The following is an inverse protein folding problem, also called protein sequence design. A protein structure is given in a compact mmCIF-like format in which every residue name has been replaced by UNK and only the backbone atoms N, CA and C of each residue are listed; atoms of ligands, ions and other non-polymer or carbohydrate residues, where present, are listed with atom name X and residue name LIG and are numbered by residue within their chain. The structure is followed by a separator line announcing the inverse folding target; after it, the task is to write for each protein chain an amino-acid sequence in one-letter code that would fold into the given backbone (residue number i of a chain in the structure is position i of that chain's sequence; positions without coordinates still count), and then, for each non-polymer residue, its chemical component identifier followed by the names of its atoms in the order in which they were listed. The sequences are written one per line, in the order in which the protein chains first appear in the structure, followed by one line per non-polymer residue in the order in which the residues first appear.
data_IF_692164231460
#
_entry.id   IF_692164231460
#
_cell.length_a   1.000
_cell.length_b   1.000
_cell.length_c   1.000
_cell.angle_alpha   90.00
_cell.angle_beta   90.00
_cell.angle_gamma   90.00
#
_symmetry.space_group_name_H-M   'P 1'
#
loop_
_entity.id
_entity.type
_entity.pdbx_description
1 polymer ?
#
# COMPACT_ATOMS: atom_id res chain seq x y z
N UNK A 1 3.56 20.19 -79.70
CA UNK A 1 3.51 19.23 -78.97
C UNK A 1 3.54 20.10 -77.56
N UNK A 2 2.47 19.97 -76.59
CA UNK A 2 2.83 19.75 -75.29
C UNK A 2 1.90 19.96 -74.35
N UNK A 3 2.01 18.06 -74.05
CA UNK A 3 1.20 17.88 -73.18
C UNK A 3 1.50 18.26 -71.73
N UNK A 4 0.54 18.47 -71.21
CA UNK A 4 0.02 18.53 -69.28
C UNK A 4 0.62 17.44 -68.72
N UNK A 5 1.42 17.65 -67.52
CA UNK A 5 1.13 17.12 -66.16
C UNK A 5 1.61 17.74 -64.99
N UNK A 6 0.55 18.00 -64.19
CA UNK A 6 0.64 17.85 -63.18
C UNK A 6 1.74 17.63 -62.11
N UNK A 7 3.15 18.07 -61.58
CA UNK A 7 3.80 18.14 -60.32
C UNK A 7 3.21 17.85 -59.54
N UNK A 8 2.30 17.08 -58.81
CA UNK A 8 1.95 16.75 -57.32
C UNK A 8 2.55 16.47 -56.95
N UNK A 9 3.37 16.51 -55.64
CA UNK A 9 4.36 15.94 -54.78
C UNK A 9 3.63 15.41 -53.76
N UNK A 10 4.00 14.12 -53.32
CA UNK A 10 2.78 13.46 -52.48
C UNK A 10 3.42 13.94 -50.80
N UNK A 11 2.47 14.29 -50.35
CA UNK A 11 2.89 14.67 -48.45
C UNK A 11 3.40 13.40 -48.11
N UNK A 12 4.24 13.48 -47.18
CA UNK A 12 4.80 12.63 -46.04
C UNK A 12 3.80 11.98 -45.62
N UNK A 13 3.61 10.76 -45.90
CA UNK A 13 2.51 9.19 -45.55
C UNK A 13 2.73 9.72 -43.90
N UNK A 14 2.06 10.04 -42.87
CA UNK A 14 2.44 9.92 -41.31
C UNK A 14 1.77 8.33 -41.24
N UNK A 15 3.40 7.56 -40.93
CA UNK A 15 3.67 6.37 -40.61
C UNK A 15 3.10 6.29 -39.49
N UNK A 16 2.04 6.14 -38.72
CA UNK A 16 1.88 6.05 -37.30
C UNK A 16 2.49 4.48 -37.15
N UNK A 17 3.20 3.97 -35.92
CA UNK A 17 3.73 2.86 -35.86
C UNK A 17 2.53 2.28 -35.00
N UNK A 18 1.90 1.25 -35.61
CA UNK A 18 0.50 1.09 -35.10
C UNK A 18 0.76 -0.22 -33.99
N UNK A 19 1.96 -0.73 -34.26
CA UNK A 19 2.25 -2.16 -33.55
C UNK A 19 2.82 -1.46 -31.87
N UNK A 20 4.00 -0.79 -31.70
CA UNK A 20 4.80 -0.66 -30.58
C UNK A 20 4.02 0.29 -29.64
N UNK A 21 2.85 1.05 -30.18
CA UNK A 21 1.95 1.73 -29.33
C UNK A 21 0.96 0.34 -28.83
N UNK A 22 0.52 -0.27 -29.45
CA UNK A 22 -0.62 -1.18 -28.79
C UNK A 22 0.50 -1.82 -28.01
N UNK A 23 1.54 -2.45 -28.56
CA UNK A 23 2.27 -3.02 -27.13
C UNK A 23 2.82 -2.32 -25.97
N UNK A 24 3.04 -0.91 -26.09
CA UNK A 24 2.95 -0.77 -24.80
C UNK A 24 2.06 0.13 -23.75
N UNK A 25 0.86 -0.09 -24.63
CA UNK A 25 -0.20 0.26 -23.68
C UNK A 25 -0.46 -1.17 -22.43
N UNK A 26 -0.51 -1.87 -23.42
CA UNK A 26 -0.79 -3.62 -22.78
C UNK A 26 0.15 -3.82 -21.64
N UNK A 27 1.28 -3.47 -22.27
CA UNK A 27 2.60 -3.78 -20.86
C UNK A 27 2.15 -2.65 -19.73
N UNK A 28 1.90 -1.41 -19.95
CA UNK A 28 1.63 -0.51 -19.14
C UNK A 28 0.33 -0.68 -18.15
N UNK A 29 -0.74 -1.64 -18.85
CA UNK A 29 -2.06 -2.13 -17.81
C UNK A 29 -1.41 -3.30 -16.90
N UNK A 30 -0.65 -3.91 -17.73
CA UNK A 30 0.07 -5.18 -16.88
C UNK A 30 0.64 -4.85 -15.71
N UNK A 31 1.18 -3.54 -16.07
CA UNK A 31 2.39 -3.13 -14.81
C UNK A 31 0.92 -2.51 -14.00
N UNK A 32 0.03 -1.77 -14.03
CA UNK A 32 -0.52 -1.03 -13.65
C UNK A 32 -1.26 -1.87 -12.57
N UNK A 33 -1.86 -3.25 -13.69
CA UNK A 33 -2.59 -4.33 -12.55
C UNK A 33 -1.62 -4.78 -11.90
N UNK A 34 -0.31 -5.19 -11.57
CA UNK A 34 0.19 -5.52 -10.56
C UNK A 34 0.38 -4.71 -9.68
N UNK A 35 0.81 -3.74 -10.09
CA UNK A 35 0.69 -2.61 -8.82
C UNK A 35 -0.65 -2.38 -7.85
N UNK A 36 -1.70 -2.70 -9.02
CA UNK A 36 -2.82 -2.53 -8.30
C UNK A 36 -3.31 -3.70 -7.43
N UNK A 37 -2.87 -4.79 -7.59
CA UNK A 37 -2.39 -6.28 -7.05
C UNK A 37 -1.91 -6.11 -5.83
N UNK A 38 -0.86 -5.53 -5.88
CA UNK A 38 0.22 -5.38 -4.85
C UNK A 38 -0.42 -4.74 -3.86
N UNK A 39 -0.88 -2.80 -4.06
CA UNK A 39 -1.83 -2.32 -2.98
C UNK A 39 -2.79 -2.66 -2.53
N UNK A 40 -3.86 -3.68 -3.36
CA UNK A 40 -4.86 -4.44 -3.05
C UNK A 40 -4.58 -5.44 -1.96
N UNK A 41 -3.02 -6.31 -2.10
CA UNK A 41 -2.84 -7.12 -1.38
C UNK A 41 -2.11 -6.42 -0.40
N UNK A 42 -2.10 -5.25 0.01
CA UNK A 42 -1.38 -4.89 1.76
C UNK A 42 -2.81 -3.37 2.16
N UNK A 43 -4.17 -3.58 1.60
CA UNK A 43 -4.98 -3.11 1.75
C UNK A 43 -5.49 -3.59 3.59
N UNK A 44 -5.61 -4.81 3.97
CA UNK A 44 -5.69 -4.93 5.19
C UNK A 44 -4.67 -4.62 6.33
N UNK A 45 -3.63 -4.68 5.60
CA UNK A 45 -2.84 -4.68 6.70
C UNK A 45 -2.45 -2.75 7.01
N UNK A 46 -2.75 -2.26 5.69
CA UNK A 46 -2.13 -0.82 6.11
C UNK A 46 -3.79 -0.56 7.05
N UNK A 47 -4.78 -1.00 6.97
CA UNK A 47 -5.81 -0.82 8.16
C UNK A 47 -5.70 -1.41 9.41
N UNK A 48 -5.11 -1.62 9.63
CA UNK A 48 -4.62 -2.70 11.17
C UNK A 48 -3.51 -1.44 11.45
N UNK A 49 -2.49 -1.17 10.50
CA UNK A 49 -1.72 -0.22 11.10
C UNK A 49 -2.33 0.97 11.32
N UNK A 50 -3.29 1.44 10.55
CA UNK A 50 -3.73 2.60 10.84
C UNK A 50 -4.78 2.77 12.28
N UNK A 51 -5.02 1.68 12.53
CA UNK A 51 -5.81 1.07 13.70
C UNK A 51 -5.11 1.67 14.79
N UNK A 52 -4.07 0.23 15.06
CA UNK A 52 -2.61 0.70 16.14
C UNK A 52 -2.21 1.61 16.41
N UNK A 53 -1.73 2.56 15.14
CA UNK A 53 -1.39 4.30 15.37
C UNK A 53 -2.75 5.09 16.36
N UNK A 54 -3.86 4.79 15.97
CA UNK A 54 -5.12 5.64 16.67
C UNK A 54 -5.19 5.34 17.90
N UNK A 55 -5.34 3.71 18.40
CA UNK A 55 -5.62 3.03 19.55
C UNK A 55 -4.35 3.50 20.47
N UNK A 56 -3.07 2.70 19.95
CA UNK A 56 -1.72 2.41 20.42
C UNK A 56 -0.82 3.90 20.41
N UNK A 57 -1.52 5.29 19.85
CA UNK A 57 -0.90 6.76 19.79
C UNK A 57 0.88 6.15 19.55
N UNK A 58 1.09 5.60 18.44
CA UNK A 58 2.13 5.49 17.96
C UNK A 58 2.70 5.57 16.52
N UNK A 59 3.61 6.00 15.99
CA UNK A 59 3.64 6.59 14.70
C UNK A 59 3.72 5.49 14.04
N UNK A 60 3.21 5.58 12.61
CA UNK A 60 3.08 4.73 11.01
C UNK A 60 3.97 3.64 11.30
N UNK A 61 5.20 4.30 11.35
CA UNK A 61 6.31 3.06 11.24
C UNK A 61 6.63 2.08 12.51
N UNK A 62 6.00 3.08 13.55
CA UNK A 62 6.12 1.78 15.02
C UNK A 62 4.48 1.03 14.74
N UNK A 63 3.78 1.28 14.06
CA UNK A 63 2.67 0.83 14.24
C UNK A 63 2.66 -0.30 13.11
N UNK A 64 3.67 -0.73 11.93
CA UNK A 64 3.89 -1.40 11.40
C UNK A 64 4.95 -2.31 12.06
N UNK A 65 5.76 -1.60 12.85
CA UNK A 65 6.63 -2.64 13.84
C UNK A 65 6.19 -3.51 14.87
N UNK A 66 4.99 -3.27 15.29
CA UNK A 66 4.12 -3.68 16.27
C UNK A 66 3.56 -4.91 15.45
N UNK A 67 3.24 -4.46 14.49
CA UNK A 67 2.32 -5.60 13.55
C UNK A 67 3.11 -6.72 13.31
N UNK A 68 4.62 -6.38 12.75
CA UNK A 68 5.34 -7.37 12.47
C UNK A 68 6.52 -8.70 13.86
N UNK A 69 6.13 -7.80 15.30
CA UNK A 69 6.66 -8.20 16.28
C UNK A 69 5.56 -9.30 16.66
N UNK A 70 4.36 -8.61 16.10
CA UNK A 70 3.33 -9.81 17.01
C UNK A 70 3.22 -10.87 16.15
N UNK A 71 3.48 -10.76 15.21
CA UNK A 71 3.49 -11.72 14.04
C UNK A 71 4.07 -12.38 14.05
N UNK A 72 5.77 -12.38 15.06
CA UNK A 72 6.58 -13.44 15.16
C UNK A 72 6.95 -13.86 16.19
N UNK A 73 6.52 -13.27 17.45
CA UNK A 73 6.18 -13.75 18.55
C UNK A 73 4.98 -14.77 18.92
N UNK A 74 4.03 -14.41 18.10
CA UNK A 74 3.31 -15.66 18.12
C UNK A 74 2.92 -16.39 16.93
N UNK A 75 3.67 -16.69 16.48
CA UNK A 75 4.00 -17.28 15.07
C UNK A 75 2.68 -17.72 14.24
N UNK A 76 2.06 -16.17 13.80
CA UNK A 76 0.68 -16.41 13.12
C UNK A 76 0.89 -15.27 12.18
N UNK A 77 0.98 -15.44 10.85
CA UNK A 77 0.90 -15.18 9.41
C UNK A 77 0.47 -13.93 9.52
N UNK A 78 1.53 -12.73 9.70
CA UNK A 78 1.07 -11.46 9.37
C UNK A 78 -0.29 -10.91 9.53
N UNK A 79 -0.98 -11.07 8.23
CA UNK A 79 -2.28 -10.67 7.86
C UNK A 79 -3.31 -11.52 8.19
N UNK A 80 -2.75 -12.23 8.94
CA UNK A 80 -3.92 -13.13 10.20
C UNK A 80 -4.20 -12.36 11.34
N UNK A 81 -2.93 -11.55 11.42
CA UNK A 81 -3.01 -10.76 12.63
C UNK A 81 -3.33 -9.72 12.26
N UNK A 82 -3.23 -8.76 11.21
CA UNK A 82 -4.30 -7.50 10.86
C UNK A 82 -5.26 -7.65 10.52
N UNK A 83 -6.34 -8.96 10.37
CA UNK A 83 -7.50 -9.14 10.38
C UNK A 83 -8.15 -9.31 12.14
N UNK A 84 -7.24 -10.02 12.77
CA UNK A 84 -7.78 -10.06 14.01
C UNK A 84 -7.70 -8.62 14.89
N UNK A 85 -6.52 -7.80 14.46
CA UNK A 85 -7.01 -6.60 14.72
C UNK A 85 -7.83 -5.47 14.31
N UNK A 86 -8.17 -5.86 13.04
CA UNK A 86 -9.38 -5.31 12.66
C UNK A 86 -10.95 -5.91 13.49
N UNK A 87 -10.96 -7.51 13.67
CA UNK A 87 -11.76 -7.71 14.28
C UNK A 87 -11.81 -7.19 15.92
N UNK A 88 -10.70 -7.04 16.70
CA UNK A 88 -10.50 -6.57 17.42
C UNK A 88 -11.10 -5.09 17.99
N UNK A 89 -10.41 -4.11 16.53
CA UNK A 89 -11.65 -2.74 16.59
C UNK A 89 -12.90 -2.70 16.81
N UNK A 90 -13.35 -3.56 15.74
CA UNK A 90 -14.84 -3.78 15.81
C UNK A 90 -15.54 -4.27 16.90
N UNK A 91 -15.11 -5.42 17.76
CA UNK A 91 -15.38 -6.50 18.39
C UNK A 91 -15.37 -6.13 20.20
N UNK A 92 -14.11 -5.53 20.65
CA UNK A 92 -12.88 -5.56 21.69
C UNK A 92 -12.52 -6.54 21.86
N UNK A 93 -12.46 -7.93 20.85
CA UNK A 93 -12.21 -9.40 21.40
C UNK A 93 -11.00 -9.46 20.56
N UNK A 94 -9.36 -9.82 21.25
CA UNK A 94 -8.93 -10.34 20.77
C UNK A 94 -8.16 -11.20 21.94
N UNK A 95 -7.70 -12.76 20.70
CA UNK A 95 -6.84 -13.74 21.62
C UNK A 95 -5.92 -13.37 22.54
N UNK A 96 -6.14 -14.26 23.56
CA UNK A 96 -5.74 -13.59 25.00
C UNK A 96 -4.03 -13.54 24.68
N UNK A 97 -3.03 -14.45 24.51
CA UNK A 97 -2.08 -14.39 23.69
C UNK A 97 -0.88 -13.42 22.78
N UNK A 98 -2.61 -13.55 21.81
CA UNK A 98 -1.85 -12.13 21.23
C UNK A 98 -1.70 -10.77 21.61
N UNK A 99 -3.10 -10.43 22.54
CA UNK A 99 -3.47 -9.28 23.75
C UNK A 99 -2.34 -9.08 24.12
N UNK A 100 -1.84 -10.19 24.50
CA UNK A 100 -0.81 -9.87 25.80
C UNK A 100 0.91 -9.50 25.17
N UNK A 101 1.24 -10.28 24.09
CA UNK A 101 2.07 -10.03 23.19
C UNK A 101 1.43 -8.30 22.63
N UNK A 102 0.68 -7.90 21.93
CA UNK A 102 0.28 -6.70 21.31
C UNK A 102 0.32 -5.43 22.43
N UNK A 103 0.05 -5.83 24.11
CA UNK A 103 0.62 -4.63 24.88
C UNK A 103 1.50 -4.65 25.19
N UNK A 104 2.62 -5.82 25.64
CA UNK A 104 4.17 -5.42 25.66
C UNK A 104 4.77 -4.61 24.64
N UNK A 105 4.34 -4.98 23.65
CA UNK A 105 5.32 -4.45 21.85
C UNK A 105 4.74 -2.98 22.12
N UNK A 106 3.28 -2.57 22.57
CA UNK A 106 2.89 -1.12 22.62
C UNK A 106 3.54 -0.57 23.58
N UNK A 107 3.71 -1.45 24.43
CA UNK A 107 4.23 -0.40 25.97
C UNK A 107 5.59 -0.29 26.05
N UNK A 108 6.23 -1.05 25.29
CA UNK A 108 7.45 -1.18 24.98
C UNK A 108 7.99 0.15 23.97
N UNK A 109 6.93 0.30 22.85
CA UNK A 109 7.11 1.78 21.74
C UNK A 109 6.40 2.69 22.36
N UNK A 110 5.69 2.82 23.17
CA UNK A 110 4.67 3.96 23.78
C UNK A 110 5.51 5.15 24.37
N UNK A 111 4.79 6.16 24.76
CA UNK A 111 3.78 7.26 23.05
C UNK A 111 4.87 7.68 22.39
N UNK A 112 5.05 8.16 21.23
CA UNK A 112 5.52 9.08 20.16
C UNK A 112 4.80 10.62 20.87
N UNK A 113 5.54 11.66 21.62
CA UNK A 113 5.13 12.42 21.69
C UNK A 113 3.52 13.25 20.98
N UNK A 114 2.49 13.42 21.65
CA UNK A 114 1.27 14.64 21.78
C UNK A 114 1.86 15.37 20.55
N UNK A 115 1.39 15.75 19.72
CA UNK A 115 1.39 16.71 19.00
C UNK A 115 1.01 17.64 19.55
N UNK A 116 1.46 19.06 19.91
CA UNK A 116 1.41 19.94 21.15
C UNK A 116 1.62 19.77 23.03
N UNK A 117 2.12 18.70 23.52
CA UNK A 117 2.69 18.78 24.75
C UNK A 117 3.99 19.62 24.87
N UNK A 118 3.70 20.41 25.48
CA UNK A 118 4.96 21.47 26.29
C UNK A 118 5.93 20.47 26.27
N UNK A 119 7.59 21.08 26.09
CA UNK A 119 8.14 20.52 26.31
C UNK A 119 8.59 20.23 27.77
N UNK A 120 8.44 18.74 28.38
CA UNK A 120 9.17 18.83 29.96
C UNK A 120 9.93 19.93 30.15
N UNK A 121 10.02 20.92 31.47
CA UNK A 121 10.93 21.86 31.79
C UNK A 121 11.97 21.24 32.53
#
# INVERSE_FOLDING_TARGET
MRRHQKSGTPDPEVTMPTDGGADRILQLEEEVQQLKDAVASHAVVDQAIGMIVALGRVSPDQGWTVLKEVSQRTNIKLRNVADMILVWGRTGLLPAHVRTVLEEVLDRLGPTQIPGAPPEC
#
